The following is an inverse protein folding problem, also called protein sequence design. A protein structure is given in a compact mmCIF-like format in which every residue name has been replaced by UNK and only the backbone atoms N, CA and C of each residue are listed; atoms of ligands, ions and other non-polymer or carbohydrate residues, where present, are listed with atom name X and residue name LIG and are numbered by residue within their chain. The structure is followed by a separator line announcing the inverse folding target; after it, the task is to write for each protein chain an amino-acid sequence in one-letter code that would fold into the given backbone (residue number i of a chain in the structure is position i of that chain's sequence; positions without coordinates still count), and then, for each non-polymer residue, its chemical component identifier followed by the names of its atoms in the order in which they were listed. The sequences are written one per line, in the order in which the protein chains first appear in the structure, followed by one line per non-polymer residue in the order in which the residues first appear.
data_IF_943743476198
#
_entry.id   IF_943743476198
#
_cell.length_a   1.000
_cell.length_b   1.000
_cell.length_c   1.000
_cell.angle_alpha   90.00
_cell.angle_beta   90.00
_cell.angle_gamma   90.00
#
_symmetry.space_group_name_H-M   'P 1'
#
loop_
_entity.id
_entity.type
_entity.pdbx_description
1 polymer ?
#
# COMPACT_ATOMS: atom_id res chain seq x y z
N UNK A 1 -14.50 -20.65 1.04
CA UNK A 1 -13.34 -20.88 0.10
C UNK A 1 -11.91 -19.97 -0.23
N UNK A 2 -10.71 -20.30 -0.47
CA UNK A 2 -9.19 -19.81 -0.39
C UNK A 2 -8.80 -19.85 -1.81
N UNK A 3 -8.57 -19.20 -2.84
CA UNK A 3 -7.53 -19.36 -3.87
C UNK A 3 -6.06 -19.27 -3.97
N UNK A 4 -5.33 -19.61 -3.84
CA UNK A 4 -3.92 -19.15 -3.73
C UNK A 4 -3.51 -19.21 -5.25
N UNK A 5 -2.85 -18.20 -5.69
CA UNK A 5 -1.89 -18.26 -6.95
C UNK A 5 -0.32 -17.13 -6.69
N UNK A 6 0.60 -17.84 -7.93
CA UNK A 6 1.88 -17.83 -7.73
C UNK A 6 2.02 -16.37 -8.82
N UNK A 7 2.05 -15.09 -8.15
CA UNK A 7 1.93 -14.01 -9.51
C UNK A 7 3.08 -14.39 -10.48
N UNK A 8 3.00 -14.08 -11.42
CA UNK A 8 4.05 -14.84 -12.92
C UNK A 8 5.14 -13.89 -12.64
N UNK A 9 5.58 -13.20 -12.90
CA UNK A 9 6.78 -12.54 -13.18
C UNK A 9 7.71 -12.36 -11.81
N UNK A 10 7.29 -12.43 -10.46
CA UNK A 10 8.27 -11.76 -9.59
C UNK A 10 7.64 -13.45 -8.42
N UNK A 11 7.01 -14.51 -8.59
CA UNK A 11 6.28 -15.61 -7.75
C UNK A 11 6.06 -14.85 -6.44
N UNK A 12 5.02 -13.69 -6.58
CA UNK A 12 4.58 -13.56 -5.46
C UNK A 12 3.29 -14.13 -5.08
N UNK A 13 2.55 -14.56 -3.73
CA UNK A 13 1.69 -15.81 -3.71
C UNK A 13 0.56 -14.69 -3.30
N UNK A 14 -0.19 -14.64 -4.01
CA UNK A 14 -1.54 -14.00 -3.82
C UNK A 14 -2.49 -14.98 -3.21
N UNK A 15 -3.70 -14.57 -2.19
CA UNK A 15 -4.75 -15.50 -1.69
C UNK A 15 -5.84 -14.53 -2.03
N UNK A 16 -6.85 -15.48 -2.52
CA UNK A 16 -8.33 -14.44 -2.49
C UNK A 16 -9.46 -15.53 -1.96
N UNK A 17 -10.40 -14.75 -1.17
CA UNK A 17 -11.35 -15.46 -0.35
C UNK A 17 -12.61 -15.33 -0.79
N UNK A 18 -13.38 -15.94 -1.44
CA UNK A 18 -14.49 -15.90 -1.36
C UNK A 18 -16.00 -15.49 -0.30
N UNK A 19 -15.31 -15.91 0.88
CA UNK A 19 -15.76 -15.41 2.28
C UNK A 19 -14.70 -15.10 3.02
N UNK A 20 -14.86 -14.17 4.19
CA UNK A 20 -14.57 -13.33 5.39
C UNK A 20 -15.32 -13.60 6.42
N UNK A 21 -14.85 -14.26 7.62
CA UNK A 21 -15.35 -13.89 9.00
C UNK A 21 -15.38 -12.83 9.20
N UNK A 22 -16.30 -12.35 9.72
CA UNK A 22 -16.09 -10.91 11.03
C UNK A 22 -16.48 -11.18 12.18
N UNK A 23 -15.70 -10.41 13.26
CA UNK A 23 -15.78 -10.71 14.39
C UNK A 23 -17.54 -10.57 14.52
N UNK A 24 -18.33 -10.74 15.87
CA UNK A 24 -19.44 -10.45 15.95
C UNK A 24 -19.72 -8.95 16.51
N UNK A 25 -18.57 -8.67 17.01
CA UNK A 25 -18.48 -7.26 17.88
C UNK A 25 -17.59 -6.32 17.07
N UNK A 26 -18.39 -4.63 16.77
CA UNK A 26 -17.29 -3.57 16.52
C UNK A 26 -15.86 -4.20 16.85
N UNK A 27 -14.91 -3.23 16.52
CA UNK A 27 -13.80 -2.85 16.83
C UNK A 27 -14.09 -1.56 17.51
N UNK A 28 -13.48 -1.86 18.97
CA UNK A 28 -13.33 -0.64 19.68
C UNK A 28 -11.81 -0.43 19.51
N UNK A 29 -11.64 1.41 18.81
CA UNK A 29 -10.09 1.72 19.18
C UNK A 29 -9.58 2.41 20.70
N UNK A 30 -8.41 1.73 20.62
CA UNK A 30 -8.07 2.09 21.92
C UNK A 30 -7.11 3.14 22.21
N UNK A 31 -6.21 3.06 21.59
CA UNK A 31 -5.27 3.92 21.05
C UNK A 31 -5.13 5.08 19.94
N UNK A 32 -5.46 4.70 18.52
CA UNK A 32 -5.37 5.13 17.46
C UNK A 32 -6.53 4.42 16.52
N UNK A 33 -7.36 5.64 16.22
CA UNK A 33 -8.50 5.03 15.66
C UNK A 33 -8.45 4.53 14.05
N UNK A 34 -7.48 3.47 14.05
CA UNK A 34 -7.79 2.78 12.50
C UNK A 34 -9.08 2.62 12.12
N UNK A 35 -9.18 3.38 10.76
CA UNK A 35 -10.55 2.64 10.65
C UNK A 35 -10.85 1.69 9.49
N UNK A 36 -8.96 1.29 9.03
CA UNK A 36 -9.31 0.17 8.12
C UNK A 36 -7.76 -0.32 7.84
N UNK A 37 -7.89 -1.24 7.21
CA UNK A 37 -6.34 -1.50 6.28
C UNK A 37 -6.62 -0.55 4.81
N UNK A 38 -6.00 0.13 4.77
CA UNK A 38 -6.51 1.61 3.57
C UNK A 38 -5.63 0.46 2.15
N UNK A 39 -4.80 0.30 2.25
CA UNK A 39 -3.85 -0.53 1.18
C UNK A 39 -2.80 -1.07 0.88
N UNK A 40 -2.05 -2.04 0.51
CA UNK A 40 -0.67 -2.45 0.38
C UNK A 40 0.00 -2.35 -1.08
N UNK A 41 1.33 -1.67 -0.97
CA UNK A 41 2.12 -1.87 -1.83
C UNK A 41 3.54 -2.40 -2.13
N UNK A 42 3.44 -3.54 -2.91
CA UNK A 42 4.57 -4.33 -3.24
C UNK A 42 5.39 -3.81 -4.34
N UNK A 43 6.58 -3.87 -4.75
CA UNK A 43 7.71 -3.83 -6.29
C UNK A 43 8.09 -5.22 -7.02
N UNK A 44 8.11 -4.64 -7.73
CA UNK A 44 7.78 -6.01 -9.08
C UNK A 44 8.88 -5.41 -10.29
N UNK A 45 9.83 -6.84 -10.20
CA UNK A 45 11.20 -6.61 -11.35
C UNK A 45 10.59 -6.41 -12.63
N UNK A 46 9.61 -6.40 -13.45
CA UNK A 46 8.80 -5.93 -14.58
C UNK A 46 7.17 -5.48 -14.23
N UNK A 47 7.63 -4.43 -13.93
CA UNK A 47 6.36 -3.12 -13.99
C UNK A 47 5.39 -3.17 -14.59
N UNK A 48 6.21 -3.57 -15.70
CA UNK A 48 4.81 -3.04 -16.92
C UNK A 48 3.99 -4.29 -17.08
N UNK A 49 4.73 -5.70 -17.16
CA UNK A 49 4.12 -6.91 -16.99
C UNK A 49 3.02 -7.27 -16.02
N UNK A 50 3.55 -6.84 -14.69
CA UNK A 50 2.78 -6.78 -13.46
C UNK A 50 1.53 -5.69 -13.44
N UNK A 51 1.86 -4.70 -13.96
CA UNK A 51 0.70 -3.75 -14.06
C UNK A 51 -0.70 -4.28 -15.29
N UNK A 52 0.09 -4.89 -16.45
CA UNK A 52 -0.82 -5.45 -17.61
C UNK A 52 -1.44 -6.80 -17.05
N UNK A 53 -0.76 -7.51 -15.63
CA UNK A 53 -1.35 -9.30 -15.12
C UNK A 53 -2.53 -8.14 -13.88
N UNK A 54 -2.20 -7.44 -13.37
CA UNK A 54 -3.31 -6.75 -12.08
C UNK A 54 -4.70 -6.35 -13.08
N UNK A 55 -4.69 -5.42 -14.35
CA UNK A 55 -5.53 -5.12 -14.98
C UNK A 55 -6.44 -6.08 -15.18
N UNK A 56 -5.53 -6.66 -16.40
CA UNK A 56 -6.15 -7.85 -17.27
C UNK A 56 -6.74 -9.31 -16.70
N UNK A 57 -6.11 -9.31 -15.58
CA UNK A 57 -6.55 -10.73 -14.61
C UNK A 57 -7.44 -10.44 -13.83
N UNK A 58 -6.94 -9.51 -12.90
CA UNK A 58 -7.25 -9.60 -11.83
C UNK A 58 -8.52 -7.94 -11.74
N UNK A 59 -8.69 -7.26 -12.77
CA UNK A 59 -9.72 -6.61 -12.92
C UNK A 59 -9.52 -4.97 -11.61
N UNK A 60 -8.12 -5.00 -11.79
CA UNK A 60 -7.78 -3.26 -10.97
C UNK A 60 -7.82 -2.32 -12.09
N UNK A 61 -7.78 -1.22 -11.97
CA UNK A 61 -8.05 -0.25 -12.72
C UNK A 61 -6.95 0.82 -12.15
N UNK A 62 -6.11 1.11 -13.13
CA UNK A 62 -5.37 2.52 -12.51
C UNK A 62 -6.44 4.00 -12.34
N UNK A 63 -5.60 4.43 -11.41
CA UNK A 63 -5.85 5.88 -10.96
C UNK A 63 -5.48 7.20 -11.31
N UNK A 64 -4.05 6.69 -10.77
CA UNK A 64 -3.04 7.45 -11.60
C UNK A 64 -1.30 6.79 -11.05
N UNK A 65 -0.47 7.20 -11.98
CA UNK A 65 0.84 6.36 -12.18
C UNK A 65 1.79 7.68 -11.38
N UNK A 66 3.10 7.49 -10.83
CA UNK A 66 3.78 8.40 -11.13
C UNK A 66 5.04 8.11 -11.92
N UNK A 67 5.43 8.13 -12.96
CA UNK A 67 5.70 7.62 -14.23
C UNK A 67 7.22 6.77 -13.87
N UNK A 68 7.55 5.07 -13.87
CA UNK A 68 8.29 4.98 -13.87
C UNK A 68 8.53 4.33 -12.41
N UNK A 69 7.75 4.55 -11.23
CA UNK A 69 7.94 4.70 -9.75
C UNK A 69 6.80 4.11 -9.88
N UNK A 70 5.66 4.18 -10.09
CA UNK A 70 4.50 3.65 -9.14
C UNK A 70 3.44 3.34 -10.30
N UNK A 71 2.50 2.60 -10.33
CA UNK A 71 1.16 2.83 -10.35
C UNK A 71 -0.17 2.53 -9.29
N UNK A 72 -0.91 3.09 -9.04
CA UNK A 72 -2.04 3.51 -8.05
C UNK A 72 -2.85 2.38 -8.50
N UNK A 73 -3.64 1.69 -8.03
CA UNK A 73 -4.71 0.98 -8.28
C UNK A 73 -6.08 0.59 -7.87
N UNK A 74 -6.98 0.85 -7.82
CA UNK A 74 -8.25 0.53 -7.51
C UNK A 74 -9.00 -1.30 -8.07
N UNK A 75 -10.00 -1.33 -7.23
CA UNK A 75 -10.86 -2.49 -7.44
C UNK A 75 -12.49 -2.34 -6.93
N UNK A 76 -13.69 -1.86 -7.27
CA UNK A 76 -14.70 -1.88 -6.88
C UNK A 76 -15.22 -2.88 -6.26
N UNK A 77 -16.09 -3.30 -5.31
CA UNK A 77 -16.69 -2.12 -4.74
C UNK A 77 -15.24 -0.70 -3.61
N UNK A 78 -14.70 -1.51 -3.90
CA UNK A 78 -13.40 -0.19 -2.66
C UNK A 78 -13.54 1.27 -3.80
N UNK A 79 -13.86 2.03 -2.75
CA UNK A 79 -14.11 3.44 -4.16
C UNK A 79 -12.77 4.29 -3.74
N UNK A 80 -11.85 3.83 -2.67
CA UNK A 80 -10.63 4.84 -2.25
C UNK A 80 -9.78 5.01 -3.75
N UNK A 81 -9.35 5.83 -4.05
CA UNK A 81 -8.03 6.31 -5.03
C UNK A 81 -6.84 5.05 -5.27
N UNK A 82 -6.82 4.15 -4.40
CA UNK A 82 -5.77 3.04 -4.44
C UNK A 82 -6.29 1.93 -3.22
N UNK A 83 -5.90 0.66 -4.03
CA UNK A 83 -6.22 -0.35 -2.70
C UNK A 83 -5.07 -1.35 -3.10
N UNK A 84 -4.12 -0.91 -3.96
CA UNK A 84 -3.07 -1.66 -4.15
C UNK A 84 -2.12 -0.72 -5.11
N UNK A 85 -0.57 -0.50 -5.15
CA UNK A 85 0.24 -0.04 -5.50
C UNK A 85 1.77 -1.04 -6.12
N UNK A 86 1.82 -1.10 -7.19
CA UNK A 86 2.38 -1.56 -8.21
C UNK A 86 3.68 -1.23 -8.22
N UNK A 87 4.44 -1.27 -7.22
CA UNK A 87 6.08 -0.25 -7.36
C UNK A 87 6.95 -0.80 -8.08
N UNK A 88 8.12 -0.15 -8.97
CA UNK A 88 9.30 -0.86 -9.90
C UNK A 88 10.04 -0.82 -9.12
N UNK A 89 10.40 -2.61 -8.69
CA UNK A 89 11.88 -2.79 -8.17
C UNK A 89 13.64 -2.35 -8.81
N UNK A 90 13.10 -1.97 -10.13
CA UNK A 90 14.38 -1.75 -10.70
C UNK A 90 14.74 -0.41 -10.31
N UNK A 91 14.51 0.43 -10.26
CA UNK A 91 14.35 1.96 -10.24
C UNK A 91 14.92 2.53 -8.80
N UNK A 92 14.47 1.73 -8.22
CA UNK A 92 14.78 1.73 -6.23
C UNK A 92 15.98 1.07 -6.00
N UNK A 93 16.48 0.60 -7.16
CA UNK A 93 17.40 -0.29 -6.13
C UNK A 93 16.91 -1.90 -5.64
N UNK A 94 15.37 -1.81 -5.23
CA UNK A 94 14.81 -2.96 -4.48
C UNK A 94 14.79 -4.21 -4.84
N UNK A 95 14.54 -5.23 -3.85
CA UNK A 95 14.03 -6.29 -4.28
C UNK A 95 13.02 -6.59 -4.98
N UNK A 96 12.12 -7.19 -5.75
CA UNK A 96 10.66 -7.38 -5.25
C UNK A 96 10.16 -7.94 -3.99
N UNK A 97 9.11 -7.51 -4.12
CA UNK A 97 7.93 -8.05 -2.91
C UNK A 97 7.86 -7.22 -1.95
N UNK A 98 7.22 -7.26 -0.56
CA UNK A 98 5.89 -5.90 0.18
C UNK A 98 6.78 -4.70 0.19
N UNK A 99 6.30 -3.76 -0.08
CA UNK A 99 7.37 -2.36 0.27
C UNK A 99 6.70 -1.93 1.42
N UNK A 100 5.08 -1.58 1.48
CA UNK A 100 4.71 -0.91 2.51
C UNK A 100 2.97 -1.72 2.78
N UNK A 101 2.14 -1.44 4.40
CA UNK A 101 1.16 -1.45 4.56
C UNK A 101 0.41 -0.15 5.05
N UNK A 102 -0.04 0.00 4.29
CA UNK A 102 -1.16 1.37 5.19
C UNK A 102 -2.51 1.34 5.88
N UNK A 103 -2.35 1.51 7.05
CA UNK A 103 -3.43 1.50 7.83
C UNK A 103 -3.90 3.29 7.55
N UNK A 104 -5.46 3.44 7.67
CA UNK A 104 -6.26 4.76 7.60
C UNK A 104 -7.02 5.01 9.02
N UNK A 105 -6.66 6.31 9.27
CA UNK A 105 -7.45 6.70 10.25
C UNK A 105 -8.78 7.50 10.40
N UNK A 106 -9.38 7.74 11.71
CA UNK A 106 -10.39 8.26 11.07
C UNK A 106 -10.79 9.84 11.11
N UNK A 107 -10.03 10.27 11.64
CA UNK A 107 -9.39 11.71 11.47
C UNK A 107 -8.04 12.77 11.25
N UNK A 108 -8.02 13.48 10.93
CA UNK A 108 -6.80 14.53 11.13
C UNK A 108 -5.69 14.44 12.40
N UNK A 109 -6.38 14.46 13.25
CA UNK A 109 -5.82 14.59 14.62
C UNK A 109 -5.28 13.57 15.29
N UNK A 110 -5.50 12.08 14.90
CA UNK A 110 -5.12 11.07 14.90
C UNK A 110 -3.74 10.80 14.36
N UNK A 111 -3.63 11.74 13.36
CA UNK A 111 -2.15 11.61 12.95
C UNK A 111 -1.82 12.40 13.54
N UNK A 112 -2.21 13.42 13.94
CA UNK A 112 -1.02 14.37 14.74
C UNK A 112 -0.28 13.66 16.37
N UNK A 113 -1.62 13.20 17.01
CA UNK A 113 -1.45 13.09 18.09
C UNK A 113 -0.28 11.52 17.87
N UNK A 114 -0.18 10.23 16.81
CA UNK A 114 0.53 9.98 16.77
C UNK A 114 1.85 10.08 16.49
N UNK A 115 1.97 11.16 15.69
CA UNK A 115 3.50 11.97 15.39
C UNK A 115 3.86 12.21 16.71
N UNK A 116 3.10 12.64 17.67
CA UNK A 116 3.56 12.87 18.90
C UNK A 116 4.22 11.30 19.95
N UNK A 117 3.38 10.32 19.73
CA UNK A 117 3.74 9.23 20.06
C UNK A 117 4.46 8.10 19.62
N UNK A 118 5.09 8.83 18.43
CA UNK A 118 6.53 7.57 17.96
C UNK A 118 7.53 8.01 18.72
N UNK A 119 8.03 9.36 19.34
CA UNK A 119 9.28 9.53 19.16
C UNK A 119 9.34 8.71 20.89
N UNK A 120 8.22 9.63 21.49
CA UNK A 120 8.02 9.23 23.23
C UNK A 120 7.98 7.56 23.25
N UNK A 121 8.10 6.64 22.29
CA UNK A 121 8.28 4.89 22.18
C UNK A 121 8.96 4.56 21.18
N UNK A 122 10.28 5.64 20.89
CA UNK A 122 11.15 5.25 20.20
C UNK A 122 10.96 4.67 18.76
N UNK A 123 9.99 5.03 17.94
CA UNK A 123 9.15 4.84 17.17
C UNK A 123 9.88 5.23 15.69
N UNK A 124 10.90 4.87 14.96
CA UNK A 124 11.48 5.75 13.72
C UNK A 124 10.48 5.96 12.81
N UNK A 125 10.48 7.84 12.24
CA UNK A 125 9.57 8.31 11.58
C UNK A 125 10.42 8.16 10.04
N UNK A 126 9.97 7.70 9.22
CA UNK A 126 11.61 7.46 8.02
C UNK A 126 10.92 8.58 6.90
N UNK A 127 9.56 8.70 6.80
CA UNK A 127 9.09 9.75 5.43
C UNK A 127 7.49 10.37 6.26
N UNK A 128 7.98 11.92 6.11
CA UNK A 128 6.52 12.30 6.36
C UNK A 128 6.44 13.08 8.11
N UNK A 129 5.53 13.93 8.45
CA UNK A 129 4.09 13.75 7.91
C UNK A 129 4.10 14.64 6.26
N UNK A 130 3.54 14.34 5.49
CA UNK A 130 3.59 15.28 3.91
C UNK A 130 2.06 14.65 3.78
N UNK A 131 1.67 15.11 2.50
CA UNK A 131 0.63 15.11 1.30
C UNK A 131 1.02 14.42 0.46
N UNK A 132 0.17 13.39 -0.21
CA UNK A 132 0.61 12.60 -1.59
C UNK A 132 -0.25 13.24 -2.48
N UNK A 133 0.45 13.64 -3.49
CA UNK A 133 -0.43 14.53 -4.95
C UNK A 133 -1.09 13.21 -5.56
N UNK A 134 -0.86 12.29 -5.60
CA UNK A 134 -1.83 11.15 -6.41
C UNK A 134 -2.97 11.50 -5.76
N UNK A 135 -3.11 11.11 -4.18
CA UNK A 135 -4.30 10.62 -3.53
C UNK A 135 -4.91 11.13 -2.97
N UNK A 136 -4.08 12.90 -2.85
CA UNK A 136 -4.42 13.23 -1.90
C UNK A 136 -4.76 13.64 0.12
N UNK A 137 -3.93 11.99 0.59
CA UNK A 137 -3.72 11.84 1.43
C UNK A 137 -2.86 12.51 2.45
N UNK A 138 -2.95 12.84 3.22
CA UNK A 138 -1.96 13.48 4.53
C UNK A 138 -1.68 11.66 5.25
N UNK A 139 -0.03 11.88 5.27
CA UNK A 139 0.63 10.80 5.76
C UNK A 139 1.88 10.44 6.25
N UNK A 140 2.43 9.58 7.15
CA UNK A 140 3.48 9.57 7.45
C UNK A 140 3.93 8.35 7.37
N UNK A 141 5.39 7.59 7.48
CA UNK A 141 5.61 6.19 7.40
C UNK A 141 6.35 5.98 8.61
N UNK A 142 6.78 5.23 9.11
CA UNK A 142 7.21 4.23 10.55
C UNK A 142 7.74 3.35 10.18
N UNK A 143 8.47 3.14 10.75
CA UNK A 143 8.99 1.06 11.25
C UNK A 143 8.58 0.16 12.37
N UNK A 144 7.90 -0.81 12.02
CA UNK A 144 7.02 -1.68 12.85
C UNK A 144 8.78 -2.45 13.81
N UNK A 145 8.10 -3.05 14.96
CA UNK A 145 9.09 -3.42 15.51
C UNK A 145 9.85 -5.12 14.75
N UNK A 146 9.45 -5.51 13.66
CA UNK A 146 10.29 -6.06 12.73
C UNK A 146 10.87 -5.04 11.75
N UNK A 147 11.19 -4.09 11.74
CA UNK A 147 11.51 -3.05 10.49
C UNK A 147 10.62 -2.77 9.32
N UNK A 148 10.08 -3.50 9.64
CA UNK A 148 8.83 -3.17 8.00
C UNK A 148 8.09 -1.53 7.96
N UNK A 149 8.20 -1.05 7.12
CA UNK A 149 7.67 0.11 6.84
C UNK A 149 6.26 -0.07 6.61
N UNK A 150 5.27 0.92 7.78
CA UNK A 150 3.97 0.83 7.90
C UNK A 150 3.66 2.47 7.90
N UNK A 151 2.50 2.64 6.67
CA UNK A 151 1.62 4.26 6.59
C UNK A 151 0.49 4.30 7.46
N UNK A 152 0.87 4.86 8.33
CA UNK A 152 -0.80 5.64 8.47
C UNK A 152 -1.53 7.08 7.84
N UNK A 153 -2.58 7.29 7.18
CA UNK A 153 -2.78 8.11 6.36
C UNK A 153 -4.63 8.81 6.55
N UNK A 154 -4.83 9.51 6.33
CA UNK A 154 -5.85 10.13 6.34
C UNK A 154 -6.38 10.81 5.03
N UNK A 155 -7.80 11.05 5.04
CA UNK A 155 -8.00 11.46 3.67
C UNK A 155 -7.79 11.70 2.03
N UNK A 156 -7.74 10.15 2.06
CA UNK A 156 -7.77 9.77 0.43
C UNK A 156 -8.70 9.81 -0.25
N UNK A 157 -8.35 10.05 -1.73
CA UNK A 157 -9.83 10.91 -2.53
C UNK A 157 -10.19 9.53 -2.97
N UNK A 158 -11.58 9.71 -2.72
CA UNK A 158 -12.86 8.59 -3.28
C UNK A 158 -13.11 8.59 -4.62
N UNK A 159 -13.33 7.77 -5.34
CA UNK A 159 -13.75 7.61 -6.86
C UNK A 159 -15.44 7.11 -6.93
N UNK A 160 -15.96 8.08 -7.71
CA UNK A 160 -17.50 7.25 -7.65
C UNK A 160 -17.38 6.29 -8.89
N UNK A 161 -18.18 5.10 -8.80
CA UNK A 161 -18.05 3.91 -9.20
C UNK A 161 -18.50 3.95 -10.40
N UNK A 162 -19.50 5.08 -11.03
CA UNK A 162 -19.56 5.24 -12.79
C UNK A 162 -18.83 6.68 -12.80
N UNK A 163 -18.20 6.77 -13.90
CA UNK A 163 -17.80 8.05 -14.52
C UNK A 163 -16.81 8.56 -13.65
N UNK A 164 -15.82 7.57 -13.50
CA UNK A 164 -14.78 8.41 -12.62
C UNK A 164 -13.79 9.52 -13.13
N UNK A 165 -13.05 10.24 -12.82
CA UNK A 165 -12.12 11.13 -13.72
C UNK A 165 -11.11 9.82 -14.30
N UNK A 166 -10.11 10.68 -15.18
CA UNK A 166 -9.45 10.17 -15.74
C UNK A 166 -8.06 9.58 -15.07
N UNK A 167 -7.32 8.63 -15.13
CA UNK A 167 -5.88 8.46 -14.79
C UNK A 167 -5.15 9.86 -15.09
N UNK A 168 -4.35 10.66 -13.68
CA UNK A 168 -3.21 11.33 -14.02
C UNK A 168 -2.08 10.35 -13.95
N UNK A 169 -0.96 10.57 -15.06
CA UNK A 169 0.28 10.15 -15.04
C UNK A 169 1.12 11.29 -14.37
N UNK A 170 2.19 11.53 -13.43
CA UNK A 170 2.86 12.51 -12.51
C UNK A 170 4.08 12.12 -12.96
N UNK A 171 4.65 13.24 -13.68
CA UNK A 171 6.35 13.05 -13.38
C UNK A 171 7.05 12.83 -12.38
N UNK A 172 8.06 12.08 -12.47
CA UNK A 172 8.95 11.64 -11.57
C UNK A 172 9.90 12.52 -11.02
N UNK A 173 9.33 13.81 -10.19
CA UNK A 173 10.22 14.74 -9.30
C UNK A 173 10.01 14.22 -7.67
N UNK A 174 10.79 15.36 -6.74
CA UNK A 174 10.56 15.23 -5.37
C UNK A 174 9.33 15.17 -4.78
N UNK A 175 8.59 16.66 -5.33
CA UNK A 175 7.40 16.62 -4.81
C UNK A 175 6.13 15.91 -5.72
N UNK A 176 6.56 14.78 -6.32
CA UNK A 176 5.48 13.47 -6.78
C UNK A 176 5.36 13.15 -5.34
N UNK A 177 6.01 12.85 -4.67
CA UNK A 177 5.71 12.20 -3.59
C UNK A 177 4.85 13.06 -2.08
N UNK A 178 5.45 14.02 -2.37
CA UNK A 178 4.85 15.15 -1.06
C UNK A 178 4.47 16.53 -1.40
N UNK A 179 3.30 16.92 -1.49
CA UNK A 179 3.14 18.01 -1.80
C UNK A 179 3.87 19.26 -0.59
N UNK A 180 4.16 18.86 0.53
CA UNK A 180 5.15 20.03 1.62
C UNK A 180 6.84 19.51 1.34
N UNK A 181 7.36 18.37 0.44
CA UNK A 181 8.78 18.90 0.16
C UNK A 181 9.21 18.19 1.00
N UNK A 182 8.62 16.94 2.04
CA UNK A 182 9.81 16.37 2.89
C UNK A 182 10.26 14.87 1.88
N UNK A 183 11.34 14.80 2.47
CA UNK A 183 12.04 13.30 1.56
C UNK A 183 11.92 12.49 2.90
N UNK A 184 11.80 10.89 2.08
CA UNK A 184 12.26 9.77 2.92
C UNK A 184 13.78 9.56 2.96
N UNK A 185 14.16 9.05 4.55
CA UNK A 185 14.92 8.56 4.86
C UNK A 185 15.67 7.34 4.34
N UNK A 186 16.97 6.81 4.60
CA UNK A 186 17.76 5.53 3.92
C UNK A 186 16.74 4.77 4.61
N UNK A 187 16.00 4.45 5.41
CA UNK A 187 15.67 3.70 5.95
C UNK A 187 13.93 2.90 5.49
N UNK A 188 13.64 4.03 5.02
CA UNK A 188 12.31 4.06 4.01
C UNK A 188 11.76 2.62 3.44
N UNK A 189 11.11 2.48 3.31
CA UNK A 189 11.02 1.31 2.41
C UNK A 189 11.91 -0.07 2.96
N UNK A 190 12.22 -0.16 3.79
CA UNK A 190 12.74 -1.53 4.96
C UNK A 190 11.66 -2.82 4.94
N UNK A 191 12.16 -3.96 4.56
CA UNK A 191 11.11 -4.58 4.54
C UNK A 191 11.15 -5.97 5.55
N UNK A 192 12.42 -5.90 6.46
CA UNK A 192 12.74 -6.89 7.29
C UNK A 192 13.18 -8.19 6.40
N UNK A 193 13.40 -9.51 7.23
CA UNK A 193 14.07 -10.84 6.61
C UNK A 193 12.57 -11.06 6.37
N UNK A 194 12.39 -11.16 5.38
CA UNK A 194 11.05 -11.71 4.32
C UNK A 194 11.10 -13.35 4.24
N UNK A 195 11.19 -14.37 4.99
CA UNK A 195 11.56 -15.45 4.84
C UNK A 195 10.63 -15.97 3.30
N UNK A 196 11.21 -16.41 2.82
CA UNK A 196 11.24 -17.19 1.79
C UNK A 196 9.41 -18.12 1.58
N UNK A 197 8.66 -17.86 1.06
CA UNK A 197 7.50 -18.69 1.39
C UNK A 197 7.85 -20.13 0.87
N UNK A 198 7.75 -20.92 1.99
CA UNK A 198 8.13 -22.34 1.67
C UNK A 198 7.04 -22.68 0.45
N UNK A 199 7.11 -23.68 -0.75
CA UNK A 199 5.90 -23.70 -1.54
C UNK A 199 5.15 -24.66 -0.80
N UNK A 200 4.03 -24.51 -0.15
CA UNK A 200 3.18 -25.57 0.28
C UNK A 200 2.55 -25.89 -1.15
N UNK A 201 3.66 -27.07 -1.50
CA UNK A 201 2.81 -27.58 -2.72
C UNK A 201 2.05 -28.78 -1.90
N UNK A 202 0.87 -29.41 -2.77
CA UNK A 202 0.65 -30.57 -3.33
C UNK A 202 -0.60 -30.69 -1.95
N UNK A 203 -1.26 -29.90 -1.52
CA UNK A 203 -2.67 -30.98 -1.52
C UNK A 203 -3.23 -31.07 -2.70
N UNK A 204 -3.19 -32.62 -3.49
CA UNK A 204 -3.82 -33.22 -3.78
C UNK A 204 -4.72 -32.80 -3.93
N UNK A 205 -6.01 -32.07 -5.17
CA UNK A 205 -7.34 -32.18 -5.07
C UNK A 205 -8.15 -33.22 -5.15
N UNK A 206 -8.72 -34.06 -4.00
CA UNK A 206 -9.90 -34.70 -3.83
C UNK A 206 -11.09 -34.22 -3.96
#
# INVERSE_FOLDING_TARGET
RTLRFIEPNDGICFELYSQQYKRGTSYQPTVSKIARLGHVVVSFSDWDASIKFFRDVMNFDTSDSIDGFINFMRCFPNPYHHTFGVSNAKLRGDKPGLHHVNFMVTDMDDIGRALNRMPENEIPIVFGPGRHPPSGSIFYYFLDPDGMTVEYSFGMEEFPEHNPRKPRSLEPRPDSGDYWGGLPTEDWAQRGDILPAKPQLTGKLL
#
